data_IF_749297538148
#
_entry.id   IF_749297538148
#
_cell.length_a   1.000
_cell.length_b   1.000
_cell.length_c   1.000
_cell.angle_alpha   90.00
_cell.angle_beta   90.00
_cell.angle_gamma   90.00
#
_symmetry.space_group_name_H-M   'P 1'
#
loop_
_entity.id
_entity.type
_entity.pdbx_description
1 polymer ?
#
# COMPACT_ATOMS: atom_id res chain seq x y z
N UNK A 1 4.81 -44.73 -6.61
CA UNK A 1 4.36 -44.00 -7.73
C UNK A 1 3.46 -43.13 -8.00
N UNK A 2 2.15 -43.29 -6.94
CA UNK A 2 1.05 -42.76 -6.85
C UNK A 2 1.03 -40.91 -6.12
N UNK A 3 1.63 -41.28 -4.82
CA UNK A 3 1.87 -40.10 -4.25
C UNK A 3 2.78 -38.55 -5.04
N UNK A 4 3.60 -39.27 -5.54
CA UNK A 4 4.20 -37.52 -6.88
C UNK A 4 3.44 -37.89 -7.78
N UNK A 5 2.39 -38.33 -8.08
CA UNK A 5 0.88 -37.71 -9.50
C UNK A 5 0.16 -37.15 -8.50
N UNK A 6 -0.11 -37.51 -7.78
CA UNK A 6 -1.36 -36.65 -6.57
C UNK A 6 -0.99 -35.45 -6.21
N UNK A 7 0.55 -35.46 -5.73
CA UNK A 7 1.29 -33.89 -5.15
C UNK A 7 1.52 -33.32 -6.72
N UNK A 8 1.84 -33.66 -7.95
CA UNK A 8 1.79 -32.62 -9.42
C UNK A 8 0.52 -32.16 -9.45
N UNK A 9 -0.86 -33.01 -9.16
CA UNK A 9 -1.96 -32.53 -9.95
C UNK A 9 -2.57 -31.30 -8.93
N UNK A 10 -2.67 -31.69 -7.89
CA UNK A 10 -2.97 -30.83 -6.24
C UNK A 10 -1.68 -29.69 -6.74
N UNK A 11 -0.61 -29.57 -7.06
CA UNK A 11 0.14 -28.12 -7.32
C UNK A 11 -0.14 -27.73 -9.08
N UNK A 12 -0.89 -28.01 -9.83
CA UNK A 12 -1.38 -27.14 -10.85
C UNK A 12 -2.48 -27.14 -10.86
N UNK A 13 -3.13 -27.93 -9.87
CA UNK A 13 -4.80 -27.27 -9.15
C UNK A 13 -4.88 -26.00 -8.55
N UNK A 14 -3.80 -25.78 -7.67
CA UNK A 14 -3.33 -24.44 -7.10
C UNK A 14 -2.79 -23.41 -8.01
N UNK A 15 -2.18 -23.92 -9.11
CA UNK A 15 -1.41 -22.82 -9.44
C UNK A 15 -2.23 -22.16 -10.88
N UNK A 16 -3.32 -23.03 -10.75
CA UNK A 16 -4.89 -22.67 -11.59
C UNK A 16 -6.13 -21.95 -10.97
N UNK A 17 -5.86 -21.98 -9.51
CA UNK A 17 -6.84 -21.19 -8.77
C UNK A 17 -6.22 -19.68 -8.35
N UNK A 18 -5.45 -19.90 -7.97
CA UNK A 18 -4.26 -18.87 -7.27
C UNK A 18 -3.73 -17.96 -8.84
N UNK A 19 -3.59 -18.18 -9.81
CA UNK A 19 -3.39 -17.61 -11.32
C UNK A 19 -4.68 -17.44 -11.71
N UNK A 20 -5.87 -17.73 -11.71
CA UNK A 20 -7.65 -17.52 -12.46
C UNK A 20 -7.98 -16.30 -11.25
N UNK A 21 -8.06 -16.63 -9.99
CA UNK A 21 -8.56 -15.62 -8.95
C UNK A 21 -7.64 -14.25 -9.11
N UNK A 22 -6.15 -14.37 -9.18
CA UNK A 22 -5.42 -12.82 -9.62
C UNK A 22 -5.65 -12.13 -10.86
N UNK A 23 -5.51 -13.25 -12.01
CA UNK A 23 -6.36 -12.59 -13.63
C UNK A 23 -7.46 -11.97 -13.62
N UNK A 24 -8.75 -12.53 -12.84
CA UNK A 24 -9.72 -12.10 -12.60
C UNK A 24 -9.69 -10.29 -11.81
N UNK A 25 -8.74 -10.43 -11.00
CA UNK A 25 -9.24 -9.49 -10.30
C UNK A 25 -8.71 -8.52 -11.04
N UNK A 26 -7.33 -8.47 -11.27
CA UNK A 26 -6.46 -7.40 -11.96
C UNK A 26 -6.77 -7.03 -13.47
N UNK A 27 -7.33 -8.36 -14.59
CA UNK A 27 -8.37 -7.82 -15.71
C UNK A 27 -9.52 -6.65 -14.97
N UNK A 28 -10.13 -6.90 -14.17
CA UNK A 28 -11.30 -5.65 -13.84
C UNK A 28 -10.77 -4.63 -13.29
N UNK A 29 -9.72 -4.83 -12.50
CA UNK A 29 -8.80 -3.06 -12.53
C UNK A 29 -8.12 -2.92 -13.61
N UNK A 30 -7.87 -3.28 -14.28
CA UNK A 30 -7.00 -2.91 -15.88
C UNK A 30 -8.15 -2.39 -16.65
N UNK A 31 -9.54 -3.15 -16.84
CA UNK A 31 -10.78 -2.55 -17.65
C UNK A 31 -10.72 -0.88 -16.90
N UNK A 32 -10.95 -1.57 -15.63
CA UNK A 32 -11.75 -0.33 -14.94
C UNK A 32 -10.96 1.24 -14.73
N UNK A 33 -9.29 0.81 -14.82
CA UNK A 33 -8.02 1.91 -14.70
C UNK A 33 -8.59 3.13 -15.51
N UNK A 34 -8.93 2.61 -17.09
CA UNK A 34 -9.15 3.31 -18.21
C UNK A 34 -10.29 4.55 -17.93
N UNK A 35 -11.64 4.63 -16.89
CA UNK A 35 -12.19 5.16 -16.84
C UNK A 35 -11.64 5.99 -15.54
N UNK A 36 -10.35 6.27 -15.14
CA UNK A 36 -10.02 6.34 -13.88
C UNK A 36 -10.04 8.25 -14.15
N UNK A 37 -10.24 8.76 -13.52
CA UNK A 37 -10.71 10.48 -13.20
C UNK A 37 -9.96 10.76 -12.26
N UNK A 38 -8.91 12.08 -12.23
CA UNK A 38 -8.59 12.89 -10.94
C UNK A 38 -9.42 13.04 -9.77
N UNK A 39 -9.08 12.67 -8.19
CA UNK A 39 -10.11 12.99 -7.69
C UNK A 39 -9.97 14.33 -7.19
N UNK A 40 -11.32 15.21 -6.93
CA UNK A 40 -11.31 16.62 -6.90
C UNK A 40 -10.79 17.22 -5.42
N UNK A 41 -11.09 16.30 -4.53
CA UNK A 41 -10.00 16.40 -2.62
C UNK A 41 -8.83 17.07 -3.20
N UNK A 42 -8.19 16.48 -3.18
CA UNK A 42 -6.54 16.68 -3.78
C UNK A 42 -5.78 16.57 -5.25
N UNK A 43 -6.27 15.85 -5.84
CA UNK A 43 -5.42 15.52 -7.36
C UNK A 43 -4.88 17.02 -7.94
N UNK A 44 -6.36 18.23 -8.26
CA UNK A 44 -6.39 19.04 -8.72
C UNK A 44 -4.87 20.28 -7.73
N UNK A 45 -4.83 20.07 -6.68
CA UNK A 45 -4.22 21.00 -5.80
C UNK A 45 -2.56 20.23 -5.78
N UNK A 46 -2.48 19.49 -6.15
CA UNK A 46 -0.93 18.72 -6.71
C UNK A 46 -0.89 19.06 -7.67
N UNK A 47 -1.52 18.78 -8.98
CA UNK A 47 -2.00 19.05 -10.17
C UNK A 47 -1.31 20.58 -10.63
N UNK A 48 -1.68 21.75 -9.66
CA UNK A 48 -2.00 22.93 -9.90
C UNK A 48 -0.63 23.49 -9.45
N UNK A 49 0.06 23.35 -8.43
CA UNK A 49 1.30 23.04 -7.51
C UNK A 49 2.54 22.78 -8.53
N UNK A 50 2.33 21.34 -8.69
CA UNK A 50 3.15 20.76 -10.24
C UNK A 50 3.23 21.62 -11.24
N UNK A 51 2.40 22.15 -11.97
CA UNK A 51 1.97 22.74 -13.27
C UNK A 51 2.88 24.54 -13.10
N UNK A 52 2.81 25.03 -11.72
CA UNK A 52 3.13 26.30 -11.37
C UNK A 52 4.78 26.28 -11.11
N UNK A 53 5.24 25.30 -9.98
CA UNK A 53 6.72 25.13 -9.08
C UNK A 53 7.30 24.58 -9.73
N UNK A 54 6.52 23.25 -10.78
CA UNK A 54 7.44 22.06 -10.93
C UNK A 54 7.35 20.62 -9.49
N UNK A 55 7.57 19.39 -10.27
CA UNK A 55 7.88 18.61 -9.03
C UNK A 55 8.68 19.12 -7.83
N UNK A 56 9.70 19.06 -7.69
CA UNK A 56 10.76 19.22 -6.53
C UNK A 56 10.11 20.57 -6.04
N UNK A 57 9.97 21.88 -6.39
CA UNK A 57 9.38 22.73 -5.67
C UNK A 57 8.22 22.61 -5.04
N UNK A 58 7.05 22.56 -5.93
CA UNK A 58 6.01 21.53 -5.70
C UNK A 58 5.75 20.94 -4.33
N UNK A 59 6.75 19.79 -4.23
CA UNK A 59 7.11 18.94 -3.16
C UNK A 59 7.24 19.65 -2.12
N UNK A 60 8.47 20.56 -2.16
CA UNK A 60 9.39 21.07 -1.10
C UNK A 60 7.41 22.32 -0.22
N UNK A 61 7.07 22.47 -1.43
CA UNK A 61 6.20 23.82 -0.62
C UNK A 61 5.05 22.97 0.40
N UNK A 62 4.83 21.61 -0.40
CA UNK A 62 4.07 20.72 0.90
C UNK A 62 4.84 20.18 1.63
N UNK A 63 5.92 19.92 1.61
CA UNK A 63 6.70 19.19 2.63
C UNK A 63 6.62 20.74 3.93
N UNK A 64 6.76 22.05 3.35
CA UNK A 64 6.44 23.28 4.27
C UNK A 64 5.45 23.29 4.67
N UNK A 65 4.64 23.27 4.22
CA UNK A 65 2.94 23.63 4.06
C UNK A 65 1.39 22.85 4.53
N UNK A 66 2.20 21.08 4.65
CA UNK A 66 1.35 20.60 4.70
C UNK A 66 2.09 19.12 5.45
N UNK A 67 2.67 18.78 5.14
CA UNK A 67 3.13 16.98 5.51
C UNK A 67 4.60 17.06 5.13
N UNK A 68 5.32 16.24 5.97
CA UNK A 68 6.87 15.84 6.32
C UNK A 68 6.92 14.63 5.17
N UNK A 69 6.04 14.18 4.68
CA UNK A 69 6.72 12.92 4.01
C UNK A 69 7.51 13.21 2.23
N UNK A 70 8.57 13.91 2.34
CA UNK A 70 9.40 14.33 1.39
C UNK A 70 9.28 13.34 0.60
N UNK A 71 9.17 12.45 0.21
CA UNK A 71 9.31 11.12 -0.67
C UNK A 71 8.01 11.06 -1.39
N UNK A 72 6.80 10.76 -0.75
CA UNK A 72 5.58 10.88 -0.33
C UNK A 72 4.97 12.20 -1.60
N UNK A 73 5.63 13.39 -0.98
CA UNK A 73 5.13 14.53 -2.02
C UNK A 73 5.79 14.56 -2.76
N UNK A 74 6.91 14.31 -3.42
CA UNK A 74 7.20 13.73 -4.57
C UNK A 74 6.92 13.03 -5.42
N UNK A 75 6.09 11.82 -5.04
CA UNK A 75 5.31 11.18 -5.88
C UNK A 75 3.87 11.50 -6.11
N UNK A 76 3.43 12.43 -5.42
CA UNK A 76 2.22 13.17 -5.42
C UNK A 76 2.36 14.07 -6.67
N UNK A 77 3.45 14.54 -6.90
CA UNK A 77 3.45 15.90 -7.54
C UNK A 77 4.32 15.75 -8.66
N UNK A 78 4.36 14.02 -9.43
CA UNK A 78 4.54 13.42 -10.38
C UNK A 78 3.68 13.06 -11.04
N UNK A 79 2.21 12.69 -10.25
CA UNK A 79 1.31 12.10 -10.81
C UNK A 79 0.45 13.09 -12.37
N UNK A 80 0.55 14.49 -11.91
CA UNK A 80 0.14 15.71 -13.06
C UNK A 80 0.59 15.14 -14.03
N UNK A 81 2.09 14.48 -14.20
CA UNK A 81 2.25 14.04 -15.88
C UNK A 81 1.18 12.66 -16.12
N UNK A 82 0.57 12.06 -15.53
CA UNK A 82 -0.36 10.95 -16.14
C UNK A 82 -1.68 12.44 -16.40
N UNK A 83 -2.27 13.43 -15.95
CA UNK A 83 -2.83 14.35 -16.60
C UNK A 83 -2.62 14.54 -17.80
N UNK A 84 -3.57 14.35 -18.82
CA UNK A 84 -3.68 15.36 -20.26
C UNK A 84 -5.01 16.02 -19.73
N UNK A 85 -5.05 16.47 -20.77
CA UNK A 85 -6.21 17.69 -21.18
C UNK A 85 -7.42 16.84 -21.50
N UNK A 86 -7.35 15.08 -21.47
CA UNK A 86 -8.65 14.44 -21.94
C UNK A 86 -8.59 13.55 -20.77
N UNK A 87 -7.24 13.57 -19.90
CA UNK A 87 -7.02 12.59 -18.87
C UNK A 87 -7.35 10.92 -19.43
N UNK A 88 -7.00 11.28 -20.49
CA UNK A 88 -6.46 9.76 -21.21
C UNK A 88 -5.72 8.75 -20.57
N UNK A 89 -4.57 9.19 -19.94
CA UNK A 89 -3.67 8.40 -19.47
C UNK A 89 -4.29 8.62 -17.94
N UNK A 90 -5.05 8.73 -17.59
CA UNK A 90 -5.40 8.44 -16.08
C UNK A 90 -4.96 7.26 -15.06
N UNK A 91 -5.49 6.41 -16.05
CA UNK A 91 -5.35 4.58 -15.49
C UNK A 91 -3.70 3.56 -15.46
N UNK A 92 -2.33 4.99 -15.65
CA UNK A 92 -1.55 4.22 -15.87
C UNK A 92 -0.45 4.11 -14.52
N UNK A 93 -0.78 5.31 -13.61
CA UNK A 93 -0.41 4.84 -12.49
C UNK A 93 -1.26 3.12 -11.94
N UNK A 94 -2.17 2.46 -12.13
CA UNK A 94 -2.65 1.67 -11.89
C UNK A 94 -2.10 0.35 -12.80
N UNK A 95 -1.97 0.82 -13.45
CA UNK A 95 -0.80 -0.14 -14.48
C UNK A 95 0.37 -0.37 -13.92
N UNK A 96 1.20 0.84 -13.17
CA UNK A 96 2.25 0.14 -12.70
C UNK A 96 2.65 -0.14 -11.76
N UNK A 97 1.45 0.94 -10.62
CA UNK A 97 1.84 0.45 -9.58
C UNK A 97 1.20 -1.54 -9.26
N UNK A 98 0.64 -1.61 -10.16
CA UNK A 98 0.26 -3.32 -10.21
C UNK A 98 1.32 -4.06 -10.54
N UNK A 99 2.01 -3.96 -11.74
CA UNK A 99 3.02 -4.24 -12.09
C UNK A 99 4.64 -4.04 -11.14
N UNK A 100 4.64 -3.03 -10.46
CA UNK A 100 5.55 -2.97 -9.22
C UNK A 100 5.49 -3.92 -7.88
N UNK A 101 4.18 -3.69 -7.60
CA UNK A 101 3.83 -4.53 -6.55
C UNK A 101 3.87 -6.36 -7.00
N UNK A 102 3.68 -6.69 -8.13
CA UNK A 102 4.00 -7.98 -8.96
C UNK A 102 5.58 -8.15 -9.22
N UNK A 103 6.15 -7.64 -9.53
CA UNK A 103 7.68 -7.54 -9.17
C UNK A 103 8.58 -7.73 -8.45
N UNK A 104 7.76 -7.19 -6.98
CA UNK A 104 8.49 -6.75 -5.68
C UNK A 104 7.95 -8.42 -5.04
N UNK A 105 6.88 -8.65 -4.94
CA UNK A 105 6.03 -10.35 -4.75
C UNK A 105 7.07 -11.04 -5.31
N UNK A 106 7.17 -11.26 -6.81
CA UNK A 106 8.17 -12.03 -7.26
C UNK A 106 9.43 -12.62 -6.82
N UNK A 107 10.22 -11.41 -6.70
CA UNK A 107 11.93 -10.57 -5.92
C UNK A 107 11.91 -11.30 -4.67
N UNK A 108 10.58 -10.74 -3.75
CA UNK A 108 10.36 -11.00 -2.40
C UNK A 108 10.64 -12.83 -2.06
N UNK A 109 9.07 -13.39 -3.03
CA UNK A 109 9.04 -15.27 -3.21
C UNK A 109 10.02 -15.72 -3.48
N UNK A 110 10.75 -15.40 -4.38
CA UNK A 110 11.59 -16.55 -5.28
C UNK A 110 13.05 -15.99 -4.08
N UNK A 111 13.12 -15.21 -3.32
CA UNK A 111 14.78 -14.99 -2.64
C UNK A 111 14.26 -15.44 -1.16
N UNK A 112 13.22 -15.49 -0.91
CA UNK A 112 13.25 -16.35 0.68
C UNK A 112 12.91 -17.66 0.55
N UNK A 113 11.93 -18.37 -0.71
CA UNK A 113 12.16 -19.60 -1.12
C UNK A 113 13.08 -20.20 -1.77
N UNK A 114 13.87 -19.82 -2.61
CA UNK A 114 15.04 -20.13 -3.23
C UNK A 114 14.48 -21.25 -4.72
N UNK A 115 12.96 -20.50 -4.91
CA UNK A 115 12.21 -21.50 -5.89
C UNK A 115 12.74 -20.94 -7.27
N UNK A 116 12.90 -22.10 -8.41
CA UNK A 116 13.41 -22.14 -9.61
C UNK A 116 11.80 -20.97 -10.08
N UNK A 117 12.08 -20.60 -11.64
CA UNK A 117 11.13 -19.62 -12.26
C UNK A 117 10.29 -20.99 -12.72
N UNK A 118 10.68 -22.12 -13.12
CA UNK A 118 9.96 -23.51 -13.24
C UNK A 118 9.09 -24.04 -12.27
N UNK A 119 9.08 -23.22 -11.42
CA UNK A 119 8.00 -23.66 -9.65
C UNK A 119 7.38 -23.50 -10.12
N UNK A 120 6.09 -24.76 -9.79
CA UNK A 120 4.39 -24.25 -9.73
C UNK A 120 3.97 -23.56 -8.43
N UNK A 121 5.04 -23.47 -7.39
CA UNK A 121 4.86 -23.47 -6.11
C UNK A 121 5.43 -21.82 -6.31
N UNK A 122 6.46 -21.25 -6.92
CA UNK A 122 7.07 -19.81 -6.72
C UNK A 122 5.63 -19.33 -7.36
N UNK A 123 5.30 -19.44 -8.78
CA UNK A 123 4.57 -18.97 -9.26
C UNK A 123 2.35 -18.44 -8.60
N UNK A 124 2.47 -19.74 -7.85
CA UNK A 124 0.99 -20.06 -6.91
C UNK A 124 1.39 -18.99 -6.04
N UNK A 125 2.11 -18.85 -5.42
CA UNK A 125 2.85 -17.89 -4.11
C UNK A 125 2.53 -16.77 -4.34
N UNK A 126 2.95 -16.06 -5.59
CA UNK A 126 3.27 -14.90 -6.06
C UNK A 126 1.74 -14.80 -6.58
N UNK A 127 1.29 -15.20 -7.21
CA UNK A 127 -0.14 -14.92 -7.39
C UNK A 127 -1.13 -14.75 -6.22
N UNK A 128 -1.11 -15.53 -5.47
CA UNK A 128 -1.83 -15.42 -3.90
C UNK A 128 -1.46 -14.19 -2.92
N UNK A 129 -0.35 -13.94 -2.93
CA UNK A 129 -0.08 -13.04 -2.31
C UNK A 129 -0.48 -12.25 -3.17
N UNK A 130 -0.41 -11.59 -4.67
CA UNK A 130 -1.17 -10.01 -4.96
C UNK A 130 -2.60 -10.41 -5.00
N UNK A 131 -3.03 -11.68 -5.15
CA UNK A 131 -4.68 -12.00 -4.82
C UNK A 131 -5.03 -11.31 -3.73
N UNK A 132 -4.42 -11.90 -2.23
CA UNK A 132 -4.50 -11.23 -0.88
C UNK A 132 -4.23 -9.81 -0.75
N UNK A 133 -3.41 -9.11 -1.19
CA UNK A 133 -3.22 -7.69 -1.48
C UNK A 133 -5.00 -7.47 -2.16
N UNK A 134 -5.15 -7.70 -3.39
CA UNK A 134 -5.88 -7.02 -4.07
C UNK A 134 -7.72 -7.14 -3.64
N UNK A 135 -7.71 -8.27 -3.25
CA UNK A 135 -9.00 -9.09 -2.55
C UNK A 135 -9.48 -8.31 -1.14
N UNK A 136 -8.23 -8.37 -0.09
CA UNK A 136 -8.36 -7.94 1.24
C UNK A 136 -8.52 -6.38 1.72
N UNK A 137 -7.26 -5.91 1.26
CA UNK A 137 -7.79 -4.21 0.65
C UNK A 137 -8.78 -3.23 1.14
N UNK A 138 -9.13 -2.87 2.21
CA UNK A 138 -10.34 -1.79 2.08
C UNK A 138 -9.87 -0.53 1.34
N UNK A 139 -9.51 -0.15 0.80
CA UNK A 139 -9.01 1.50 0.61
C UNK A 139 -8.51 0.78 -0.97
N UNK A 140 -9.06 0.24 -2.26
CA UNK A 140 -8.55 -0.04 -3.39
C UNK A 140 -8.29 0.92 -3.98
N UNK A 141 -9.22 1.91 -3.72
CA UNK A 141 -9.53 3.01 -4.46
C UNK A 141 -8.04 4.03 -4.56
N UNK A 142 -8.18 4.19 -3.56
CA UNK A 142 -7.02 5.44 -2.31
C UNK A 142 -5.71 4.96 -2.81
N UNK A 143 -5.15 3.71 -3.11
CA UNK A 143 -4.19 3.03 -3.32
C UNK A 143 -3.73 3.20 -4.78
N UNK A 144 -4.61 2.44 -5.56
CA UNK A 144 -4.28 2.17 -7.07
C UNK A 144 -5.31 3.08 -8.26
N UNK A 145 -5.81 4.00 -7.70
CA UNK A 145 -7.25 5.07 -8.58
C UNK A 145 -6.34 6.90 -8.01
N UNK A 146 -6.13 6.99 -7.04
CA UNK A 146 -6.61 8.13 -6.21
C UNK A 146 -4.88 8.50 -6.38
N UNK A 147 -4.80 9.75 -7.51
CA UNK A 147 -3.53 9.67 -7.49
C UNK A 147 -2.49 10.28 -6.31
N UNK A 148 -3.31 10.63 -5.11
CA UNK A 148 -2.31 11.49 -3.76
C UNK A 148 -2.08 10.30 -2.62
N UNK A 149 -2.61 9.50 -3.21
CA UNK A 149 -3.05 8.04 -2.37
C UNK A 149 -2.30 7.00 -2.46
N UNK A 150 -1.04 7.12 -3.95
CA UNK A 150 -0.37 5.65 -4.51
C UNK A 150 1.19 5.52 -2.91
N UNK A 151 1.50 6.80 -2.28
CA UNK A 151 2.64 6.47 -1.88
C UNK A 151 2.27 5.98 -0.56
N UNK A 152 1.30 5.29 0.02
CA UNK A 152 1.06 3.89 0.92
C UNK A 152 1.18 2.66 0.21
N UNK A 153 1.26 2.33 -1.06
CA UNK A 153 1.47 0.89 -1.46
C UNK A 153 3.26 1.15 -1.96
N UNK A 154 3.30 2.44 -2.45
CA UNK A 154 4.98 2.10 -2.80
C UNK A 154 5.99 2.24 -1.50
N UNK A 155 5.01 2.57 -0.59
CA UNK A 155 5.81 2.67 0.99
C UNK A 155 5.84 1.05 1.33
N UNK A 156 4.89 0.66 1.28
CA UNK A 156 5.02 -0.97 1.56
C UNK A 156 5.90 -1.89 0.53
N UNK A 157 5.86 -1.81 -0.56
CA UNK A 157 7.10 -2.39 -1.48
C UNK A 157 8.38 -2.05 -0.94
N UNK A 158 8.72 -0.59 -0.54
CA UNK A 158 10.09 -0.25 -0.31
C UNK A 158 9.99 -0.93 0.66
N UNK A 159 9.77 -1.55 1.75
CA UNK A 159 9.51 -2.46 2.84
C UNK A 159 10.15 -3.54 2.64
N UNK A 160 9.42 -4.08 1.96
CA UNK A 160 10.08 -5.99 1.33
C UNK A 160 11.19 -5.78 0.14
N UNK A 161 11.46 -4.63 -0.65
CA UNK A 161 12.41 -4.47 -1.01
C UNK A 161 13.86 -3.94 -0.49
N UNK A 162 13.39 -3.47 0.63
CA UNK A 162 14.69 -3.35 2.02
C UNK A 162 14.96 -4.55 2.24
N UNK A 163 14.20 -5.10 2.92
CA UNK A 163 14.28 -6.36 3.62
C UNK A 163 14.85 -7.68 2.68
N UNK A 164 14.65 -7.55 1.36
CA UNK A 164 15.08 -8.89 0.60
C UNK A 164 16.39 -8.50 0.30
N UNK A 165 16.24 -7.35 -0.01
CA UNK A 165 18.22 -6.57 -0.82
C UNK A 165 19.09 -6.55 0.71
N UNK A 166 18.57 -6.62 1.97
CA UNK A 166 19.46 -6.93 3.31
C UNK A 166 19.72 -8.03 3.38
N UNK A 167 18.81 -8.64 3.59
CA UNK A 167 18.69 -10.00 4.03
C UNK A 167 19.05 -11.14 3.23
N UNK A 168 19.11 -11.03 2.33
CA UNK A 168 19.11 -11.83 0.59
C UNK A 168 20.11 -11.83 -0.41
N UNK A 169 20.73 -10.77 -0.34
CA UNK A 169 21.62 -10.16 -0.94
C UNK A 169 22.97 -10.25 -1.16
N UNK A 170 24.24 -10.27 -1.71
CA UNK A 170 25.57 -10.44 -1.31
C UNK A 170 25.75 -8.80 -0.76
N UNK A 171 26.89 -8.90 0.05
CA UNK A 171 27.39 -7.85 0.36
C UNK A 171 28.17 -7.17 -0.59
N UNK A 172 27.62 -5.94 -1.33
CA UNK A 172 28.27 -5.08 -2.03
C UNK A 172 28.20 -3.75 -2.34
N UNK A 173 28.89 -2.86 -3.05
CA UNK A 173 28.74 -1.54 -2.77
C UNK A 173 27.11 -1.57 -3.31
N UNK A 174 27.06 -2.10 -4.66
CA UNK A 174 25.90 -1.88 -5.18
C UNK A 174 24.68 -2.34 -4.41
N UNK A 175 24.85 -3.22 -3.91
CA UNK A 175 23.75 -3.60 -2.68
C UNK A 175 23.32 -2.83 -1.50
N UNK A 176 24.60 -1.62 -1.04
CA UNK A 176 24.76 -0.89 -0.30
C UNK A 176 24.14 0.58 -0.48
N UNK A 177 24.49 0.49 -1.71
CA UNK A 177 24.18 2.16 -2.59
C UNK A 177 22.08 1.79 -2.43
N UNK A 178 22.02 0.61 -3.50
CA UNK A 178 20.47 0.38 -3.32
C UNK A 178 19.81 0.75 -1.70
N UNK A 179 20.27 0.04 -1.29
CA UNK A 179 19.65 -0.12 0.61
C UNK A 179 19.41 1.45 1.32
N UNK A 180 20.78 2.31 1.01
CA UNK A 180 20.86 3.68 1.04
C UNK A 180 19.30 4.29 0.46
N UNK A 181 19.36 4.02 -0.22
CA UNK A 181 18.44 4.63 -1.66
C UNK A 181 17.03 4.51 -1.19
N UNK A 182 16.86 3.45 -1.01
CA UNK A 182 15.10 2.48 -0.38
C UNK A 182 15.28 3.24 0.52
N UNK A 183 15.58 3.23 1.85
CA UNK A 183 15.72 3.50 3.13
C UNK A 183 15.60 4.93 3.08
N UNK A 184 16.31 5.64 2.12
CA UNK A 184 16.23 7.07 2.08
C UNK A 184 15.00 7.36 1.93
N UNK A 185 13.96 6.53 0.88
CA UNK A 185 12.52 6.89 0.37
C UNK A 185 11.76 6.35 0.94
N UNK A 186 11.99 5.03 1.86
CA UNK A 186 11.18 4.61 2.50
C UNK A 186 10.86 5.84 3.89
N UNK A 187 12.01 6.00 4.58
CA UNK A 187 11.18 7.16 5.63
C UNK A 187 10.74 8.54 5.09
N UNK A 188 10.89 8.72 3.91
CA UNK A 188 10.29 10.03 3.39
C UNK A 188 9.01 9.39 2.96
N UNK A 189 7.68 8.08 2.77
CA UNK A 189 7.18 7.89 2.23
C UNK A 189 5.39 8.19 2.90
N UNK A 190 5.45 7.80 4.27
CA UNK A 190 4.76 7.64 5.19
C UNK A 190 5.09 7.30 6.47
N UNK A 191 4.50 7.77 7.63
CA UNK A 191 4.74 8.12 8.77
C UNK A 191 4.45 6.56 9.38
N UNK A 192 3.34 6.42 8.78
CA UNK A 192 3.43 4.49 9.23
C UNK A 192 4.33 3.49 9.24
N UNK A 193 4.85 3.41 8.08
CA UNK A 193 5.88 2.81 7.52
C UNK A 193 6.89 2.98 8.12
N UNK A 194 7.24 4.00 8.08
CA UNK A 194 8.92 4.66 8.71
C UNK A 194 8.64 3.98 10.27
N UNK A 195 7.45 4.21 10.89
CA UNK A 195 7.33 4.00 12.52
C UNK A 195 7.37 2.41 12.22
N UNK A 196 6.56 1.46 11.69
CA UNK A 196 6.75 0.27 11.72
C UNK A 196 8.22 0.04 11.12
N UNK A 197 8.45 0.05 10.05
CA UNK A 197 9.77 -0.07 9.97
C UNK A 197 10.59 0.04 10.74
N UNK A 198 10.76 1.30 11.61
CA UNK A 198 12.13 1.88 12.59
C UNK A 198 11.94 0.78 13.74
N UNK A 199 10.56 0.84 14.48
CA UNK A 199 10.97 -0.46 15.63
C UNK A 199 11.08 -1.61 15.41
N UNK A 200 10.89 -2.38 14.31
CA UNK A 200 10.98 -3.95 13.81
C UNK A 200 12.37 -3.73 13.47
N UNK A 201 12.84 -3.21 12.29
CA UNK A 201 14.39 -3.37 11.79
C UNK A 201 15.11 -2.92 13.06
N UNK A 202 15.08 -1.52 13.38
CA UNK A 202 16.04 -0.91 14.79
C UNK A 202 16.18 -1.24 16.36
N UNK A 203 14.87 -1.84 16.15
CA UNK A 203 14.72 -2.78 17.62
C UNK A 203 15.25 -4.18 17.85
N UNK A 204 15.32 -4.78 16.24
CA UNK A 204 15.63 -6.12 16.08
C UNK A 204 17.03 -5.51 16.29
N UNK A 205 17.42 -4.91 15.25
CA UNK A 205 19.45 -4.50 15.56
C UNK A 205 19.82 -4.36 16.95
N UNK A 206 18.72 -3.41 17.70
CA UNK A 206 19.68 -3.24 19.28
C UNK A 206 19.33 -4.35 19.52
N UNK A 207 18.50 -5.23 20.03
CA UNK A 207 18.48 -7.06 20.40
C UNK A 207 19.53 -7.43 19.86
N UNK A 208 20.17 -7.71 19.18
CA UNK A 208 21.39 -8.02 18.10
C UNK A 208 22.57 -7.67 18.95
N UNK A 209 22.63 -6.17 18.95
CA UNK A 209 23.99 -5.80 19.66
C UNK A 209 24.39 -5.94 21.11
N UNK A 210 22.84 -5.75 21.66
CA UNK A 210 23.18 -5.82 23.06
C UNK A 210 23.39 -7.64 23.67
N UNK A 211 22.72 -8.47 22.82
CA UNK A 211 23.04 -9.33 23.20
C UNK A 211 24.06 -10.49 22.68
N UNK A 212 23.87 -10.27 21.29
CA UNK A 212 25.17 -11.03 20.13
C UNK A 212 26.19 -10.46 19.74
N UNK A 213 26.45 -9.12 19.94
CA UNK A 213 28.03 -8.04 19.38
C UNK A 213 27.44 -7.20 18.61
N UNK A 214 29.04 -6.80 18.66
CA UNK A 214 28.73 -5.59 17.49
C UNK A 214 28.02 -5.34 16.05
N UNK A 215 27.64 -4.46 15.36
CA UNK A 215 26.94 -4.13 14.78
C UNK A 215 28.26 -3.64 13.52
N UNK A 216 28.35 -4.17 12.10
CA UNK A 216 28.90 -4.08 10.92
C UNK A 216 28.74 -2.49 10.92
N UNK A 217 29.42 -2.29 10.42
CA UNK A 217 30.32 -0.71 9.45
C UNK A 217 28.96 -0.26 8.57
N UNK A 218 28.42 -1.22 7.66
CA UNK A 218 26.94 -1.21 7.06
C UNK A 218 25.91 -0.79 7.37
N UNK A 219 25.83 -1.41 9.38
CA UNK A 219 24.74 -0.80 9.61
C UNK A 219 24.62 0.26 10.43
N UNK A 220 25.77 0.84 10.56
CA UNK A 220 26.38 2.75 10.83
C UNK A 220 25.39 3.52 10.06
N UNK A 221 26.04 3.30 8.91
CA UNK A 221 25.81 3.75 7.45
C UNK A 221 24.39 3.99 7.19
N UNK A 222 23.15 2.62 7.28
CA UNK A 222 22.41 2.70 7.34
C UNK A 222 21.34 3.81 8.57
N UNK A 223 21.90 3.40 9.58
CA UNK A 223 21.63 3.81 10.64
C UNK A 223 21.58 5.19 10.87
N UNK A 224 22.79 5.98 9.68
CA UNK A 224 23.23 8.08 9.13
C UNK A 224 22.13 8.37 8.89
N UNK A 225 21.65 7.06 7.46
CA UNK A 225 20.57 7.83 6.75
C UNK A 225 19.27 7.62 6.81
N UNK A 226 18.96 6.52 7.80
CA UNK A 226 17.83 6.32 8.57
C UNK A 226 17.35 7.16 9.79
N UNK A 227 18.54 7.58 10.17
CA UNK A 227 18.27 9.25 11.10
C UNK A 227 18.23 10.42 10.91
N UNK A 228 18.80 10.57 9.15
CA UNK A 228 18.04 11.59 9.01
C UNK A 228 17.21 11.63 8.14
N UNK A 229 16.71 10.81 7.44
CA UNK A 229 15.20 10.63 6.88
C UNK A 229 14.55 10.79 8.25
N UNK A 230 14.67 10.01 9.12
CA UNK A 230 13.62 10.51 9.97
C UNK A 230 13.29 11.62 10.70
N UNK A 231 14.30 12.48 10.79
CA UNK A 231 14.76 13.78 11.17
C UNK A 231 13.88 14.65 10.01
N UNK A 232 13.99 14.29 9.23
CA UNK A 232 13.39 15.24 8.07
C UNK A 232 12.12 14.99 7.89
N UNK A 233 11.47 13.79 8.47
CA UNK A 233 10.06 13.34 8.38
C UNK A 233 9.05 14.30 9.51
N UNK A 234 9.72 14.10 11.07
CA UNK A 234 9.13 14.46 12.43
C UNK A 234 9.58 16.00 12.26
N UNK A 235 10.38 16.55 11.61
CA UNK A 235 10.85 18.15 12.18
C UNK A 235 10.20 19.15 11.30
N UNK A 236 9.50 18.27 10.26
CA UNK A 236 9.15 19.34 8.94
C UNK A 236 8.12 20.22 9.82
N UNK A 237 8.28 21.16 8.86
CA UNK A 237 7.05 22.30 9.79
C UNK A 237 5.73 22.13 9.07
N UNK A 238 5.74 20.83 8.15
CA UNK A 238 4.09 21.02 7.41
C UNK A 238 3.29 19.90 8.18
N UNK A 239 4.08 19.19 9.34
CA UNK A 239 3.47 18.26 10.09
C UNK A 239 2.75 19.40 11.76
N UNK A 240 3.46 20.55 11.75
CA UNK A 240 2.95 21.12 12.77
C UNK A 240 1.55 21.71 12.29
N UNK A 241 1.31 21.84 10.94
CA UNK A 241 0.05 22.53 10.34
C UNK A 241 -0.92 22.02 10.49
N UNK A 242 -0.43 20.42 9.81
CA UNK A 242 -1.55 19.47 10.24
C UNK A 242 -1.74 19.03 11.39
N UNK A 243 -1.02 19.69 12.83
CA UNK A 243 -1.88 19.29 13.99
C UNK A 243 -3.19 19.59 14.46
N UNK A 244 -3.47 18.67 14.33
CA UNK A 244 -5.14 19.58 15.19
C UNK A 244 -5.42 19.09 16.37
N UNK A 245 -5.21 20.06 17.40
CA UNK A 245 -5.69 20.21 18.78
C UNK A 245 -5.79 18.86 19.67
N UNK A 246 -5.20 19.46 21.12
CA UNK A 246 -5.57 18.54 21.97
C UNK A 246 -6.14 17.32 22.00
N UNK A 247 -6.12 16.19 21.80
CA UNK A 247 -7.38 15.06 22.11
C UNK A 247 -7.32 14.67 23.28
N UNK A 248 -7.90 14.73 24.31
CA UNK A 248 -8.12 14.35 25.80
C UNK A 248 -7.50 13.14 25.59
N UNK A 249 -6.53 12.78 27.12
CA UNK A 249 -5.74 11.33 27.03
C UNK A 249 -6.60 10.22 26.86
N UNK A 250 -8.01 10.34 27.88
CA UNK A 250 -8.43 9.17 27.82
C UNK A 250 -9.98 9.06 26.55
N UNK A 251 -9.92 9.86 25.72
CA UNK A 251 -10.57 9.99 24.46
C UNK A 251 -9.36 9.05 23.50
N UNK A 252 -8.05 9.42 23.05
CA UNK A 252 -7.08 8.73 22.71
C UNK A 252 -6.77 7.95 22.80
N UNK A 253 -7.04 7.26 24.32
CA UNK A 253 -6.55 6.12 24.63
C UNK A 253 -7.82 5.33 23.37
N UNK A 254 -9.18 5.55 23.87
CA UNK A 254 -10.49 4.71 23.38
C UNK A 254 -10.52 4.64 21.93
N UNK A 255 -10.18 5.55 21.16
CA UNK A 255 -9.94 5.38 19.99
C UNK A 255 -8.57 4.59 19.89
N UNK A 256 -7.47 4.90 20.04
CA UNK A 256 -6.45 3.68 19.83
C UNK A 256 -6.82 2.08 20.26
N UNK A 257 -7.65 1.89 21.33
CA UNK A 257 -8.33 0.15 21.47
C UNK A 257 -9.15 0.29 20.65
N UNK A 258 -9.93 1.30 20.19
CA UNK A 258 -10.94 0.80 18.84
C UNK A 258 -10.07 0.54 17.41
N UNK A 259 -9.08 1.01 17.16
CA UNK A 259 -8.48 1.04 16.33
C UNK A 259 -7.97 -0.23 15.91
N UNK A 260 -7.15 -0.68 16.90
CA UNK A 260 -6.75 -1.99 17.08
C UNK A 260 -7.61 -3.04 17.23
N UNK A 261 -8.38 -2.83 17.68
CA UNK A 261 -9.67 -4.36 17.78
C UNK A 261 -10.10 -4.00 16.31
N UNK A 262 -10.52 -3.11 15.37
CA UNK A 262 -10.72 -3.04 14.08
C UNK A 262 -9.55 -3.72 13.33
N UNK A 263 -8.42 -3.70 13.15
CA UNK A 263 -7.91 -4.14 12.98
C UNK A 263 -8.19 -5.80 12.59
N UNK A 264 -7.58 -6.13 13.89
CA UNK A 264 -7.57 -7.24 14.39
C UNK A 264 -8.83 -8.03 13.74
N UNK A 265 -9.95 -7.87 13.86
CA UNK A 265 -11.10 -7.79 13.38
C UNK A 265 -11.22 -7.92 11.92
N UNK A 266 -10.25 -6.96 10.95
CA UNK A 266 -10.49 -7.28 9.55
C UNK A 266 -9.54 -8.38 8.76
N UNK A 267 -8.75 -8.40 9.73
CA UNK A 267 -7.25 -9.35 9.54
C UNK A 267 -8.17 -10.84 9.70
N UNK A 268 -8.86 -11.11 10.86
CA UNK A 268 -9.04 -12.35 10.96
C UNK A 268 -10.45 -13.04 10.71
N UNK A 269 -11.19 -11.52 9.76
CA UNK A 269 -12.21 -12.21 8.69
C UNK A 269 -12.12 -12.34 7.79
N UNK A 270 -10.76 -11.77 6.89
CA UNK A 270 -10.47 -11.89 5.62
C UNK A 270 -9.93 -13.48 5.45
N UNK A 271 -10.65 -13.99 4.82
CA UNK A 271 -10.62 -15.90 3.81
C UNK A 271 -9.02 -15.72 3.07
N UNK A 272 -8.67 -14.79 2.67
CA UNK A 272 -7.16 -14.58 1.86
C UNK A 272 -5.98 -14.50 2.65
N UNK A 273 -6.14 -13.78 3.90
CA UNK A 273 -5.68 -13.81 5.22
C UNK A 273 -4.97 -15.29 5.34
N UNK A 274 -6.13 -16.11 5.47
CA UNK A 274 -5.93 -17.26 5.96
C UNK A 274 -5.65 -18.26 5.08
N UNK A 275 -5.87 -18.30 3.51
CA UNK A 275 -4.90 -18.54 2.61
C UNK A 275 -3.88 -18.77 2.05
N UNK A 276 -3.20 -17.50 2.95
CA UNK A 276 -1.58 -16.87 2.39
C UNK A 276 -0.92 -17.95 3.43
N UNK A 277 -1.68 -17.67 4.77
CA UNK A 277 -0.90 -18.60 6.18
C UNK A 277 -0.88 -20.16 6.43
N UNK A 278 -2.09 -20.60 5.33
CA UNK A 278 -1.74 -22.11 5.18
C UNK A 278 -1.18 -22.76 4.21
N UNK A 279 -1.11 -21.30 3.20
CA UNK A 279 -0.14 -22.29 1.79
C UNK A 279 0.99 -22.00 2.31
N UNK A 280 1.74 -21.25 3.27
CA UNK A 280 2.76 -20.52 3.97
C UNK A 280 3.78 -22.05 4.69
N UNK A 281 2.10 -22.65 5.71
CA UNK A 281 2.27 -23.58 6.74
C UNK A 281 2.80 -25.17 5.52
N UNK A 282 1.84 -25.35 4.71
CA UNK A 282 1.36 -25.92 4.62
C UNK A 282 2.67 -26.61 2.67
N UNK A 283 2.50 -25.46 2.29
CA UNK A 283 3.78 -25.48 0.69
C UNK A 283 4.94 -25.25 0.75
N UNK A 284 4.78 -23.78 1.37
CA UNK A 284 6.22 -23.46 1.21
C UNK A 284 7.56 -24.11 2.18
N UNK A 285 8.68 -24.11 1.76
CA UNK A 285 10.13 -24.21 3.28
C UNK A 285 10.55 -23.09 2.86
N UNK A 286 11.08 -23.15 3.80
CA UNK A 286 12.87 -21.99 3.68
C UNK A 286 14.14 -23.19 3.41
N UNK A 287 14.41 -23.09 2.50
CA UNK A 287 16.38 -23.64 2.59
C UNK A 287 16.81 -23.94 3.35
N UNK A 288 17.18 -24.83 3.61
CA UNK A 288 18.33 -24.85 4.76
C UNK A 288 19.29 -23.50 5.34
N UNK A 289 19.73 -23.20 4.17
CA UNK A 289 20.87 -22.72 4.61
C UNK A 289 19.90 -20.40 5.05
N UNK A 290 19.06 -20.54 5.66
CA UNK A 290 18.62 -18.97 5.37
C UNK A 290 18.12 -19.24 6.58
N UNK A 291 18.45 -17.84 7.51
CA UNK A 291 17.90 -17.26 8.70
C UNK A 291 17.07 -17.98 9.64
N UNK A 292 17.54 -19.31 10.35
CA UNK A 292 16.85 -19.61 11.32
C UNK A 292 17.29 -18.78 12.25
N UNK A 293 16.03 -18.16 13.19
CA UNK A 293 15.77 -17.77 14.19
C UNK A 293 15.48 -18.45 15.33
N UNK A 294 16.28 -18.53 16.69
CA UNK A 294 15.99 -18.97 17.64
C UNK A 294 14.43 -18.26 18.17
N UNK A 295 13.89 -19.31 19.20
CA UNK A 295 12.77 -18.91 19.37
C UNK A 295 12.58 -17.83 20.20
N UNK A 296 13.31 -17.52 21.19
CA UNK A 296 13.72 -16.05 21.70
C UNK A 296 13.85 -15.08 20.95
N UNK A 297 14.54 -15.24 19.63
CA UNK A 297 14.71 -13.92 18.53
C UNK A 297 13.19 -13.69 18.00
N UNK A 298 12.40 -14.92 17.88
CA UNK A 298 11.03 -14.71 17.19
C UNK A 298 10.24 -13.84 18.22
N UNK A 299 10.24 -14.40 19.34
CA UNK A 299 9.68 -13.43 20.34
C UNK A 299 9.45 -12.01 20.81
N UNK A 300 11.02 -11.75 20.16
CA UNK A 300 11.45 -10.85 20.94
C UNK A 300 10.90 -9.69 19.59
N UNK A 301 10.92 -10.32 18.30
CA UNK A 301 10.55 -9.77 16.99
C UNK A 301 9.18 -9.92 16.85
N UNK A 302 8.14 -10.55 17.34
CA UNK A 302 6.65 -10.45 17.96
C UNK A 302 6.37 -9.12 18.62
N UNK A 303 7.05 -9.48 20.19
CA UNK A 303 6.51 -8.36 20.48
C UNK A 303 6.94 -6.49 20.15
N UNK A 304 8.47 -6.57 19.26
CA UNK A 304 8.72 -5.72 18.59
C UNK A 304 7.25 -5.16 17.27
N UNK A 305 6.98 -6.08 16.72
CA UNK A 305 6.04 -5.88 15.34
C UNK A 305 4.82 -5.37 15.89
N UNK A 306 4.43 -5.51 17.36
CA UNK A 306 3.14 -5.23 17.96
C UNK A 306 3.31 -3.93 18.59
N UNK A 307 4.15 -3.67 19.42
CA UNK A 307 4.53 -2.15 19.84
C UNK A 307 4.84 -1.95 18.86
N UNK A 308 5.46 -1.96 17.47
CA UNK A 308 5.72 -0.79 16.33
C UNK A 308 4.21 -0.33 15.49
N UNK A 309 3.39 -1.40 15.64
CA UNK A 309 2.12 -1.25 14.81
C UNK A 309 1.36 -0.21 16.12
N UNK A 310 0.84 -0.59 17.66
CA UNK A 310 0.33 -0.01 18.69
C UNK A 310 0.98 1.61 18.34
N UNK A 311 1.89 1.67 18.49
CA UNK A 311 3.02 3.47 18.70
C UNK A 311 2.79 4.45 17.18
N UNK A 312 2.48 3.18 15.97
CA UNK A 312 2.04 3.64 14.53
C UNK A 312 0.69 4.00 15.10
N UNK A 313 -0.47 3.85 15.67
CA UNK A 313 -1.62 4.30 15.73
C UNK A 313 -1.79 6.05 16.88
N UNK A 314 -0.55 6.17 17.60
CA UNK A 314 -0.57 7.09 18.54
C UNK A 314 -0.68 8.55 17.30
N UNK A 315 0.28 8.73 16.28
CA UNK A 315 -0.40 9.72 15.71
C UNK A 315 -1.57 10.21 15.35
N UNK A 316 -2.45 8.65 14.51
CA UNK A 316 -3.75 9.00 14.20
C UNK A 316 -4.56 8.86 15.23
N UNK A 317 -4.61 8.67 16.41
CA UNK A 317 -5.42 8.63 17.93
C UNK A 317 -5.71 10.26 18.47
N UNK A 318 -3.97 10.71 18.25
CA UNK A 318 -4.14 11.55 19.59
C UNK A 318 -3.48 13.32 18.90
N UNK A 319 -3.04 12.62 17.75
CA UNK A 319 -2.90 14.43 16.63
C UNK A 319 -4.22 14.35 16.13
N UNK A 320 -4.70 13.58 15.21
CA UNK A 320 -5.65 14.03 14.27
C UNK A 320 -6.98 13.54 14.79
N UNK A 321 -7.09 13.01 16.21
CA UNK A 321 -7.94 12.75 16.27
C UNK A 321 -9.15 11.68 15.67
N UNK A 322 -8.65 11.05 15.05
CA UNK A 322 -9.39 10.30 13.95
C UNK A 322 -10.15 9.10 14.73
N UNK A 323 -11.16 8.96 14.60
CA UNK A 323 -12.28 7.97 15.52
C UNK A 323 -12.51 6.35 14.31
N UNK A 324 -11.93 6.96 13.03
CA UNK A 324 -12.77 5.79 11.72
C UNK A 324 -10.83 6.06 10.94
N UNK A 325 -9.89 4.96 10.90
CA UNK A 325 -8.53 5.12 10.48
C UNK A 325 -9.36 5.53 8.60
N UNK A 326 -8.67 6.16 8.04
CA UNK A 326 -8.74 5.94 6.93
C UNK A 326 -8.33 4.57 6.07
N UNK A 327 -9.12 3.95 5.07
CA UNK A 327 -9.19 2.51 4.66
C UNK A 327 -7.86 2.19 4.21
N UNK A 328 -6.84 3.24 3.44
CA UNK A 328 -5.91 3.05 3.08
C UNK A 328 -4.49 2.79 4.43
N UNK A 329 -5.02 3.26 5.16
CA UNK A 329 -4.20 3.15 6.48
C UNK A 329 -4.40 1.70 7.11
N UNK A 330 -5.56 1.05 7.47
CA UNK A 330 -5.84 -0.08 7.88
C UNK A 330 -5.16 -1.16 7.26
N UNK A 331 -5.39 -1.05 5.41
CA UNK A 331 -4.93 -1.75 4.38
C UNK A 331 -3.27 -1.82 4.54
N UNK A 332 -2.75 -0.71 4.99
CA UNK A 332 -1.20 -0.69 4.98
C UNK A 332 -1.34 -2.54 6.38
N UNK A 333 -1.61 -1.53 7.10
CA UNK A 333 -1.47 -2.21 8.96
C UNK A 333 -1.83 -3.79 8.21
N UNK A 334 -3.07 -3.96 7.44
CA UNK A 334 -3.54 -5.52 7.11
C UNK A 334 -2.36 -6.33 7.04
N UNK A 335 -1.69 -5.37 5.64
CA UNK A 335 -0.97 -6.29 5.08
C UNK A 335 0.84 -6.85 5.65
N UNK A 336 0.88 -5.34 6.31
CA UNK A 336 2.47 -5.74 7.50
C UNK A 336 1.95 -6.77 8.19
N UNK A 337 0.73 -6.94 8.68
CA UNK A 337 0.66 -8.52 9.41
C UNK A 337 0.56 -9.68 8.93
N UNK A 338 0.18 -9.38 7.55
CA UNK A 338 0.22 -10.47 6.69
C UNK A 338 1.45 -11.04 6.18
N UNK A 339 2.38 -10.43 5.96
CA UNK A 339 3.56 -10.82 5.68
C UNK A 339 4.53 -10.89 7.09
N UNK A 340 4.21 -10.23 7.97
CA UNK A 340 4.63 -11.16 9.45
C UNK A 340 4.02 -12.16 9.81
N UNK A 341 3.09 -12.44 9.29
CA UNK A 341 2.30 -13.78 10.34
C UNK A 341 2.94 -15.17 9.32
N UNK A 342 3.15 -14.81 8.25
CA UNK A 342 3.85 -15.27 7.40
C UNK A 342 4.89 -15.83 7.57
N UNK A 343 5.40 -14.83 7.90
CA UNK A 343 7.36 -14.95 8.33
C UNK A 343 7.33 -15.53 9.29
N UNK A 344 6.60 -15.51 10.16
CA UNK A 344 6.64 -16.44 11.49
C UNK A 344 6.67 -17.29 11.27
N UNK A 345 4.94 -17.61 10.84
CA UNK A 345 4.91 -19.02 10.18
C UNK A 345 5.83 -20.14 9.42
N UNK A 346 6.88 -19.46 8.66
CA UNK A 346 7.43 -19.93 8.06
C UNK A 346 8.68 -20.61 9.18
N UNK A 347 9.32 -19.49 9.66
CA UNK A 347 10.55 -19.49 10.91
C UNK A 347 9.36 -20.88 11.62
N UNK A 348 9.34 -21.05 12.00
CA UNK A 348 8.40 -22.12 13.27
C UNK A 348 8.27 -23.90 12.86
N UNK A 349 7.80 -23.36 11.09
CA UNK A 349 7.84 -24.85 10.56
C UNK A 349 9.57 -25.01 10.12
N UNK A 350 10.53 -24.43 10.21
CA UNK A 350 11.99 -24.65 10.08
C UNK A 350 12.16 -25.11 11.14
N UNK A 351 11.69 -24.98 12.91
CA UNK A 351 11.75 -25.25 14.07
C UNK A 351 11.43 -26.79 13.69
N UNK A 352 10.05 -26.62 13.75
CA UNK A 352 9.38 -27.97 14.46
C UNK A 352 9.10 -29.52 13.10
N UNK A 353 10.00 -28.89 12.11
CA UNK A 353 10.00 -29.80 10.91
C UNK A 353 8.81 -30.05 10.44
N UNK A 354 9.10 -30.14 8.85
CA UNK A 354 7.69 -29.97 7.76
C UNK A 354 6.77 -30.07 7.94
N UNK A 355 5.25 -30.42 8.60
CA UNK A 355 4.09 -30.76 8.37
C UNK A 355 3.77 -30.83 6.74
N UNK A 356 4.56 -31.79 5.91
CA UNK A 356 3.83 -32.15 4.33
C UNK A 356 2.37 -32.70 4.65
N UNK A 357 1.25 -31.83 4.66
CA UNK A 357 0.27 -32.83 4.40
C UNK A 357 -0.21 -31.76 3.58
N UNK A 358 0.26 -32.83 2.16
CA UNK A 358 -0.43 -32.29 0.48
C UNK A 358 -2.44 -32.21 0.90
N UNK A 359 -3.01 -32.78 1.52
CA UNK A 359 -4.38 -33.68 1.41
C UNK A 359 -4.51 -32.10 2.39
N UNK A 360 -4.48 -31.33 3.24
CA UNK A 360 -4.61 -30.19 3.79
C UNK A 360 -4.42 -28.90 2.63
N UNK A 361 -3.64 -28.83 1.80
CA UNK A 361 -3.34 -27.91 0.63
C UNK A 361 -4.82 -27.60 0.52
N UNK A 362 -5.67 -28.26 -0.14
CA UNK A 362 -7.45 -28.13 -0.53
C UNK A 362 -7.95 -27.49 0.16
N UNK A 363 -6.94 -26.93 1.40
CA UNK A 363 -8.17 -25.77 2.50
C UNK A 363 -8.00 -24.16 1.55
N UNK A 364 -6.72 -24.21 0.93
CA UNK A 364 -6.21 -23.32 0.65
C UNK A 364 -7.67 -22.92 -0.46
N UNK A 365 -7.73 -23.69 -1.06
CA UNK A 365 -8.94 -23.21 -2.42
C UNK A 365 -10.19 -22.84 -1.49
N UNK A 366 -10.64 -23.81 -0.77
CA UNK A 366 -12.01 -23.26 0.26
C UNK A 366 -11.81 -21.45 0.41
N UNK A 367 -10.22 -21.39 1.30
CA UNK A 367 -10.49 -19.97 1.08
C UNK A 367 -9.84 -18.79 0.71
N UNK A 368 -9.66 -19.87 -0.93
CA UNK A 368 -9.59 -18.29 -1.79
C UNK A 368 -11.30 -18.20 -2.32
N UNK A 369 -11.42 -19.06 -2.70
CA UNK A 369 -13.01 -19.74 -3.28
C UNK A 369 -14.00 -18.46 -2.13
N UNK A 370 -13.86 -18.64 -0.94
CA UNK A 370 -14.33 -17.61 0.25
C UNK A 370 -13.98 -15.93 0.46
N UNK A 371 -12.60 -16.24 0.12
CA UNK A 371 -12.16 -14.46 -0.42
C UNK A 371 -12.45 -13.93 -1.25
N UNK A 372 -12.81 -14.64 -2.08
CA UNK A 372 -13.35 -14.15 -3.70
C UNK A 372 -14.79 -13.91 -3.59
N UNK A 373 -15.80 -14.69 -3.52
CA UNK A 373 -17.13 -14.53 -2.55
C UNK A 373 -17.00 -13.05 -1.30
N UNK A 374 -16.46 -13.24 -0.50
CA UNK A 374 -16.43 -12.53 0.42
C UNK A 374 -16.24 -10.69 0.15
N UNK A 375 -15.27 -10.75 -0.74
CA UNK A 375 -14.63 -9.37 -1.11
C UNK A 375 -15.54 -8.19 -1.71
N UNK A 376 -15.46 -7.33 -0.97
CA UNK A 376 -15.86 -6.33 -1.22
C UNK A 376 -15.01 -5.45 -2.26
N UNK A 377 -13.90 -5.71 -2.45
CA UNK A 377 -13.36 -4.73 -3.95
C UNK A 377 -14.51 -5.77 -5.30
N UNK A 378 -13.97 -7.04 -5.32
CA UNK A 378 -14.76 -7.90 -6.27
C UNK A 378 -15.82 -7.45 -6.82
N UNK A 379 -16.91 -7.61 -5.51
CA UNK A 379 -17.97 -6.98 -5.40
C UNK A 379 -18.42 -5.51 -5.71
N UNK A 380 -17.75 -4.69 -5.93
CA UNK A 380 -17.94 -2.98 -6.28
C UNK A 380 -17.45 -3.69 -7.74
N UNK A 381 -16.09 -3.57 -7.86
CA UNK A 381 -15.64 -3.82 -9.38
C UNK A 381 -16.35 -4.42 -10.56
N UNK A 382 -17.33 -5.50 -10.23
CA UNK A 382 -18.22 -6.65 -10.75
C UNK A 382 -19.38 -4.65 -10.70
N UNK A 383 -19.83 -4.76 -9.89
CA UNK A 383 -20.89 -3.84 -9.61
C UNK A 383 -20.43 -2.98 -11.00
N UNK A 384 -19.42 -2.30 -10.44
CA UNK A 384 -18.81 -1.19 -11.98
C UNK A 384 -18.91 -1.29 -13.12
N UNK A 385 -18.32 -2.48 -13.66
CA UNK A 385 -18.22 -2.66 -14.83
C UNK A 385 -19.52 -3.37 -15.33
N UNK A 386 -20.57 -4.28 -14.62
CA UNK A 386 -22.00 -4.65 -15.02
C UNK A 386 -22.86 -3.46 -15.46
N UNK A 387 -22.95 -2.48 -14.18
CA UNK A 387 -23.48 -1.23 -14.74
C UNK A 387 -22.88 -0.26 -15.09
N UNK A 388 -21.76 0.01 -15.91
CA UNK A 388 -21.37 0.68 -16.38
C UNK A 388 -21.34 2.29 -15.92
N UNK A 389 -21.32 2.19 -14.82
CA UNK A 389 -21.47 3.51 -14.02
C UNK A 389 -20.51 4.10 -13.61
N UNK A 390 -18.87 3.53 -13.88
CA UNK A 390 -17.27 4.00 -13.91
C UNK A 390 -17.62 5.00 -15.62
N UNK A 391 -17.94 4.19 -16.69
CA UNK A 391 -17.70 5.04 -18.09
C UNK A 391 -18.93 5.93 -17.78
N UNK A 392 -20.31 5.96 -17.35
CA UNK A 392 -21.01 7.09 -17.44
C UNK A 392 -20.17 8.33 -16.87
N UNK A 393 -20.04 8.03 -15.13
CA UNK A 393 -19.42 8.97 -14.92
C UNK A 393 -18.18 9.72 -15.24
N UNK A 394 -17.35 8.75 -15.93
CA UNK A 394 -16.06 9.71 -16.55
C UNK A 394 -16.17 10.14 -17.56
N UNK A 395 -17.11 10.09 -18.58
CA UNK A 395 -17.76 10.72 -19.80
C UNK A 395 -18.43 11.91 -19.37
N UNK A 396 -19.58 11.79 -18.38
CA UNK A 396 -19.88 12.91 -17.69
C UNK A 396 -18.69 14.72 -17.16
N UNK A 397 -17.89 13.30 -15.77
CA UNK A 397 -16.80 14.06 -15.83
C UNK A 397 -16.04 14.76 -16.69
N UNK A 398 -15.48 14.34 -17.46
CA UNK A 398 -14.50 14.96 -19.00
C UNK A 398 -15.06 15.50 -19.45
N UNK A 399 -16.77 15.27 -19.94
CA UNK A 399 -17.13 16.87 -20.49
C UNK A 399 -17.64 17.97 -19.82
N UNK A 400 -17.51 17.78 -18.23
CA UNK A 400 -17.36 18.52 -17.66
C UNK A 400 -16.11 19.70 -17.43
N UNK A 401 -15.30 19.08 -17.37
CA UNK A 401 -13.69 19.20 -17.13
C UNK A 401 -12.98 20.30 -18.36
N UNK A 402 -13.83 19.15 -19.77
CA UNK A 402 -13.38 20.32 -21.28
C UNK A 402 -14.48 21.10 -20.81
N UNK A 403 -15.92 21.33 -20.44
CA UNK A 403 -16.45 22.69 -20.29
C UNK A 403 -15.65 24.00 -19.79
N UNK A 404 -15.13 23.38 -18.89
CA UNK A 404 -14.00 24.06 -17.81
C UNK A 404 -12.98 24.76 -18.72
N UNK A 405 -12.14 23.91 -19.39
CA UNK A 405 -11.17 24.02 -20.25
C UNK A 405 -11.29 25.07 -20.77
N UNK A 406 -12.27 25.26 -21.93
CA UNK A 406 -12.98 26.12 -23.05
C UNK A 406 -13.67 26.87 -22.73
N UNK A 407 -13.88 27.26 -21.62
CA UNK A 407 -14.68 28.59 -21.38
C UNK A 407 -13.91 29.89 -21.61
N UNK A 408 -14.61 30.87 -21.93
CA UNK A 408 -14.16 31.84 -22.20
C UNK A 408 -14.07 32.50 -20.96
N UNK A 409 -14.82 32.88 -20.41
CA UNK A 409 -14.74 33.69 -19.08
C UNK A 409 -14.31 33.21 -17.64
N UNK A 410 -13.50 34.12 -16.80
CA UNK A 410 -12.76 33.90 -15.82
C UNK A 410 -13.85 33.15 -14.45
N UNK A 411 -14.74 33.37 -14.43
CA UNK A 411 -15.57 32.62 -13.47
C UNK A 411 -16.55 31.88 -14.47
N UNK A 412 -16.37 30.48 -13.58
CA UNK A 412 -16.91 28.94 -14.25
C UNK A 412 -18.09 28.61 -13.22
N UNK A 413 -19.00 28.52 -13.58
CA UNK A 413 -20.49 27.93 -13.22
C UNK A 413 -20.95 26.27 -13.85
N UNK A 414 -20.65 25.98 -13.15
CA UNK A 414 -20.74 23.87 -13.95
C UNK A 414 -22.43 23.72 -13.07
N UNK A 415 -22.75 22.55 -13.75
CA UNK A 415 -24.12 21.77 -13.19
C UNK A 415 -23.19 20.74 -12.35
N UNK A 416 -24.13 20.34 -11.08
CA UNK A 416 -23.52 19.13 -10.07
C UNK A 416 -23.37 17.79 -11.18
N UNK A 417 -22.94 17.12 -11.07
CA UNK A 417 -22.47 15.49 -11.64
C UNK A 417 -23.91 15.19 -11.29
N UNK A 418 -24.34 14.02 -12.30
CA UNK A 418 -25.50 13.25 -12.12
C UNK A 418 -25.06 11.98 -12.02
N UNK A 419 -24.22 11.41 -12.57
CA UNK A 419 -23.69 9.81 -12.80
C UNK A 419 -22.52 9.77 -11.66
N UNK A 420 -22.87 9.07 -10.78
CA UNK A 420 -21.72 8.54 -9.72
C UNK A 420 -21.04 7.40 -9.64
N UNK A 421 -20.18 6.90 -9.51
CA UNK A 421 -19.55 5.59 -9.61
C UNK A 421 -19.13 5.44 -8.65
N UNK A 422 -19.46 4.86 -7.86
CA UNK A 422 -19.59 3.90 -6.25
C UNK A 422 -17.60 3.78 -5.95
N UNK A 423 -16.86 3.72 -7.02
CA UNK A 423 -15.36 3.80 -7.16
C UNK A 423 -14.68 5.09 -7.19
N UNK A 424 -15.26 5.82 -7.82
CA UNK A 424 -14.36 6.94 -8.64
C UNK A 424 -14.69 8.30 -7.83
N UNK A 425 -16.11 8.32 -7.46
CA UNK A 425 -17.31 9.51 -6.74
C UNK A 425 -16.55 9.48 -5.60
N UNK A 426 -16.04 10.38 -5.08
CA UNK A 426 -15.75 11.19 -3.30
C UNK A 426 -16.85 11.93 -2.77
N UNK A 427 -16.44 13.22 -4.25
CA UNK A 427 -17.01 14.40 -3.89
C UNK A 427 -17.42 15.20 -4.74
N UNK A 428 -18.56 16.41 -4.87
CA UNK A 428 -18.21 17.27 -6.19
C UNK A 428 -17.92 18.35 -5.71
N UNK A 429 -17.65 19.26 -6.51
CA UNK A 429 -16.96 20.90 -6.35
C UNK A 429 -18.00 21.65 -5.57
N UNK A 430 -17.56 22.27 -4.52
CA UNK A 430 -18.47 23.13 -3.67
C UNK A 430 -19.06 24.59 -4.51
N UNK A 431 -20.55 24.79 -3.74
CA UNK A 431 -21.30 25.83 -4.48
C UNK A 431 -20.60 27.21 -4.35
N UNK A 432 -19.69 26.91 -2.88
CA UNK A 432 -18.87 28.09 -2.75
C UNK A 432 -17.87 28.27 -3.73
N UNK A 433 -17.04 29.30 -3.91
CA UNK A 433 -15.86 29.53 -5.61
C UNK A 433 -15.16 29.36 -3.97
N UNK A 434 -14.74 29.94 -2.70
CA UNK A 434 -13.71 30.27 -1.80
C UNK A 434 -13.33 28.41 -1.32
N UNK A 435 -14.06 27.59 -1.47
CA UNK A 435 -13.93 26.33 -0.73
C UNK A 435 -12.63 25.48 -1.73
N UNK A 436 -11.29 25.15 -0.70
CA UNK A 436 -10.34 24.67 -1.62
C UNK A 436 -10.31 23.88 -2.25
N UNK A 437 -10.92 23.31 -3.02
CA UNK A 437 -11.07 22.23 -4.28
C UNK A 437 -11.28 22.98 -5.27
N UNK A 438 -12.57 24.33 -5.16
CA UNK A 438 -13.16 24.61 -6.19
C UNK A 438 -11.64 25.77 -6.68
N UNK A 439 -10.63 26.36 -5.59
CA UNK A 439 -9.34 27.28 -5.85
C UNK A 439 -8.77 26.05 -6.64
N UNK A 440 -8.22 25.32 -6.17
CA UNK A 440 -7.29 24.51 -6.85
C UNK A 440 -7.47 24.02 -8.23
N UNK A 441 -9.44 23.80 -8.68
CA UNK A 441 -9.30 23.08 -9.97
C UNK A 441 -9.59 24.55 -10.55
N UNK A 442 -9.77 25.96 -10.27
CA UNK A 442 -9.85 27.51 -10.55
C UNK A 442 -8.00 27.09 -11.22
N UNK A 443 -7.39 27.55 -10.23
CA UNK A 443 -5.71 27.64 -10.44
C UNK A 443 -5.01 26.75 -11.20
N UNK A 444 -5.93 25.49 -11.49
CA UNK A 444 -4.70 24.44 -12.42
C UNK A 444 -5.60 24.88 -13.96
N UNK A 445 -7.12 25.53 -14.03
CA UNK A 445 -7.37 26.05 -15.45
C UNK A 445 -6.86 27.15 -15.97
N UNK A 446 -6.63 28.02 -14.71
CA UNK A 446 -6.25 29.89 -14.93
C UNK A 446 -7.66 30.54 -14.73
N UNK A 447 -8.26 30.06 -14.22
CA UNK A 447 -9.87 30.56 -13.90
C UNK A 447 -9.59 31.77 -12.57
N UNK A 448 -10.62 32.68 -12.50
CA UNK A 448 -10.69 32.90 -11.80
C UNK A 448 -11.60 32.41 -10.24
N UNK A 449 -12.48 31.74 -10.87
CA UNK A 449 -13.16 31.06 -10.00
C UNK A 449 -13.80 29.47 -10.57
N UNK A 450 -14.10 28.88 -10.04
CA UNK A 450 -14.80 27.76 -10.49
C UNK A 450 -15.57 26.62 -9.26
N UNK A 451 -17.05 26.79 -9.25
CA UNK A 451 -17.58 26.29 -8.67
C UNK A 451 -18.98 26.04 -9.26
N UNK A 452 -19.80 24.53 -8.19
CA UNK A 452 -20.99 24.11 -9.00
C UNK A 452 -21.85 25.33 -8.53
N UNK A 453 -23.59 25.25 -9.51
CA UNK A 453 -24.46 25.93 -9.21
C UNK A 453 -25.28 25.51 -7.61
#
# INVERSE_FOLDING_TARGET
MGNKLVGRFINRVMLLACFGSWAIMVSMMLYIAQFNTPNLVDDFCFAWVSKEYGVLAGAYYYYVGWSGRYFGNILMHLTPLFFSSSFTFSGLNTYLLLAFGFVTNLYLVRRVTDLSFRSSRLWSSVFLIQAATLYSISGMYQWFYWFSGIYYYVSLQLVFLFFVVYFFEKATWIRTAILVSVLFCLMGSSEISMLIFSGVFWGYQLWKWRFKGPLNAELYLLFAIWLIGFLLMILSPGNQVRAVTNVPLADGIHILLANVKELIEQFFSSPFMWACMLWVLFVLELPKSYLRMSILDMIVLTALFFVSIIVSFIPLSFALGEVHIPERIISLFLLFMLFYMCFIVLQLKSVWGGLHLNRISLLVLVFIGLGVYKSKNFSLLFHEISSGSAERYTKEYRARFEQIRLAKTDKVVVAPLKNHSALFFTEDLSTDPKHLWCKCVANYYGKKSVNRK
#
